data_IF_621092474114
#
_entry.id   IF_621092474114
#
_cell.length_a   1.000
_cell.length_b   1.000
_cell.length_c   1.000
_cell.angle_alpha   90.00
_cell.angle_beta   90.00
_cell.angle_gamma   90.00
#
_symmetry.space_group_name_H-M   'P 1'
#
loop_
_entity.id
_entity.type
_entity.pdbx_description
1 polymer ?
#
# COMPACT_ATOMS: atom_id res chain seq x y z
N UNK A 1 -8.87 -20.14 2.92
CA UNK A 1 -8.06 -19.23 1.93
C UNK A 1 -7.55 -18.27 3.05
N UNK A 2 -6.60 -18.28 3.69
CA UNK A 2 -6.07 -16.88 4.34
C UNK A 2 -5.97 -16.19 3.86
N UNK A 3 -7.01 -14.97 4.34
CA UNK A 3 -6.91 -12.95 3.72
C UNK A 3 -5.33 -12.44 4.16
N UNK A 4 -5.39 -11.69 3.34
CA UNK A 4 -4.58 -10.48 3.72
C UNK A 4 -5.07 -9.41 4.42
N UNK A 5 -4.97 -9.65 5.88
CA UNK A 5 -5.66 -8.88 6.50
C UNK A 5 -5.12 -6.98 6.87
N UNK A 6 -3.62 -7.30 6.68
CA UNK A 6 -2.53 -6.60 6.99
C UNK A 6 -1.60 -7.08 6.81
N UNK A 7 -0.37 -6.07 7.64
CA UNK A 7 1.35 -6.49 7.63
C UNK A 7 1.67 -6.32 8.93
N UNK A 8 2.48 -7.65 9.24
CA UNK A 8 3.25 -7.58 10.22
C UNK A 8 1.76 -7.31 11.79
N UNK A 9 2.14 -6.07 12.58
CA UNK A 9 1.31 -5.47 13.80
C UNK A 9 0.15 -4.16 12.77
N UNK A 10 0.64 -4.05 11.81
CA UNK A 10 -0.15 -3.50 11.21
C UNK A 10 -1.80 -4.11 10.76
N UNK A 11 -2.58 -3.44 10.85
CA UNK A 11 -4.44 -4.17 9.75
C UNK A 11 -4.61 -2.66 8.20
N UNK A 12 -5.25 -3.29 7.89
CA UNK A 12 -5.60 -2.48 6.62
C UNK A 12 -6.77 -1.91 7.28
N UNK A 13 -6.76 -0.06 7.12
CA UNK A 13 -8.04 0.67 7.55
C UNK A 13 -7.81 1.39 8.80
N UNK A 14 -6.47 0.99 9.37
CA UNK A 14 -5.35 1.71 10.63
C UNK A 14 -5.16 3.00 10.35
N UNK A 15 -5.40 3.99 11.56
CA UNK A 15 -5.89 5.68 11.57
C UNK A 15 -3.64 5.68 11.01
N UNK A 16 -3.23 7.16 10.73
CA UNK A 16 -1.45 7.35 10.86
C UNK A 16 -1.62 7.39 12.17
N UNK A 17 -2.59 8.08 13.00
CA UNK A 17 -1.86 8.38 14.47
C UNK A 17 -1.98 7.03 15.41
N UNK A 18 -2.92 5.82 15.02
CA UNK A 18 -2.86 5.08 15.72
C UNK A 18 -1.52 4.20 15.54
N UNK A 19 -0.81 4.20 14.14
CA UNK A 19 0.52 3.58 13.64
C UNK A 19 1.34 4.12 14.63
N UNK A 20 1.45 5.37 14.23
CA UNK A 20 2.48 6.29 14.57
C UNK A 20 2.37 6.23 16.53
N UNK A 21 1.44 6.25 17.16
CA UNK A 21 1.29 6.19 18.42
C UNK A 21 2.26 5.04 18.77
N UNK A 22 1.69 3.19 18.20
CA UNK A 22 2.34 2.35 18.67
C UNK A 22 4.06 2.30 17.56
N UNK A 23 4.14 2.83 16.68
CA UNK A 23 5.63 3.10 16.62
C UNK A 23 6.77 3.31 17.37
N UNK A 24 5.86 5.33 18.15
CA UNK A 24 6.25 5.92 19.45
C UNK A 24 6.66 4.85 20.45
N UNK A 25 5.69 4.18 20.67
CA UNK A 25 5.57 2.99 22.40
C UNK A 25 6.89 2.12 21.89
N UNK A 26 6.51 1.71 20.70
CA UNK A 26 7.89 0.22 20.29
C UNK A 26 9.80 0.84 20.39
N UNK A 27 9.41 2.08 19.85
CA UNK A 27 10.43 3.31 19.62
C UNK A 27 11.59 3.91 21.28
N UNK A 28 10.31 4.04 21.82
CA UNK A 28 10.89 4.35 23.37
C UNK A 28 10.87 3.10 24.81
N UNK A 29 10.72 2.13 23.96
CA UNK A 29 10.56 1.00 25.39
C UNK A 29 12.13 0.31 24.85
N UNK A 30 12.63 0.41 26.72
CA UNK A 30 13.93 0.18 26.59
C UNK A 30 14.13 -1.85 26.68
N UNK A 31 13.01 -2.28 26.86
CA UNK A 31 12.42 -3.65 26.68
C UNK A 31 12.61 -4.21 25.44
N UNK A 32 12.26 -3.30 24.28
CA UNK A 32 12.26 -3.85 22.95
C UNK A 32 13.81 -4.39 22.60
N UNK A 33 13.54 -5.83 22.14
CA UNK A 33 14.62 -6.28 21.49
C UNK A 33 15.28 -6.03 20.45
N UNK A 34 14.57 -4.97 19.45
CA UNK A 34 14.34 -4.48 18.41
C UNK A 34 14.96 -3.33 18.23
N UNK A 35 15.49 -2.42 17.53
CA UNK A 35 15.54 -0.94 17.33
C UNK A 35 14.36 -0.55 16.22
N UNK A 36 13.88 0.22 16.35
CA UNK A 36 12.47 0.64 16.09
C UNK A 36 12.88 2.08 15.94
N UNK A 37 12.98 2.93 14.69
CA UNK A 37 13.33 3.96 14.57
C UNK A 37 12.52 4.45 13.34
N UNK A 38 11.15 6.10 13.89
CA UNK A 38 10.12 6.81 13.13
C UNK A 38 11.50 7.82 12.08
N UNK A 39 11.53 7.54 10.80
CA UNK A 39 13.36 8.19 9.87
C UNK A 39 12.10 9.27 9.53
N UNK A 40 11.11 9.42 8.52
CA UNK A 40 10.30 10.35 8.77
C UNK A 40 9.19 9.97 8.51
N UNK A 41 8.45 11.08 8.80
CA UNK A 41 6.63 11.05 8.67
C UNK A 41 6.26 12.29 7.93
N UNK A 42 5.21 12.11 6.84
CA UNK A 42 4.15 13.39 6.25
C UNK A 42 2.34 12.84 6.57
N UNK A 43 2.26 13.53 7.76
CA UNK A 43 1.19 13.08 8.20
C UNK A 43 0.09 12.64 7.33
N UNK A 44 -0.80 11.74 7.59
CA UNK A 44 -2.07 11.30 6.99
C UNK A 44 -1.58 10.70 5.49
N UNK A 45 -0.91 10.45 5.47
CA UNK A 45 0.25 10.41 3.89
C UNK A 45 0.92 9.17 3.92
N UNK A 46 2.62 9.63 4.68
CA UNK A 46 3.29 8.02 5.02
C UNK A 46 4.14 8.21 6.15
N UNK A 47 4.63 7.39 6.83
CA UNK A 47 5.27 6.95 8.01
C UNK A 47 6.55 5.67 7.39
N UNK A 48 7.64 6.49 7.57
CA UNK A 48 8.87 5.69 7.09
C UNK A 48 9.76 4.96 8.34
N UNK A 49 8.95 4.09 8.50
CA UNK A 49 9.82 3.42 9.88
C UNK A 49 10.90 2.66 9.30
N UNK A 50 12.02 2.81 10.68
CA UNK A 50 13.38 1.64 10.10
C UNK A 50 13.34 0.91 11.40
N UNK A 51 13.11 -0.65 11.04
CA UNK A 51 13.16 -1.58 12.53
C UNK A 51 14.61 -2.89 11.85
N UNK A 52 15.57 -2.87 12.90
CA UNK A 52 16.11 -3.60 12.65
C UNK A 52 17.12 -3.78 11.53
N UNK A 53 17.33 -2.43 10.75
CA UNK A 53 18.10 -2.10 9.41
C UNK A 53 17.48 -2.38 8.37
N UNK A 54 15.62 -2.86 8.74
CA UNK A 54 14.95 -2.83 7.45
C UNK A 54 13.82 -1.61 7.01
N UNK A 55 13.98 -0.76 6.44
CA UNK A 55 13.15 -0.12 6.12
C UNK A 55 11.56 -0.37 5.71
N UNK A 56 10.76 0.04 6.16
CA UNK A 56 8.64 0.02 5.94
C UNK A 56 8.13 1.19 5.84
N UNK A 57 7.82 1.46 4.80
CA UNK A 57 6.71 2.40 4.12
C UNK A 57 5.15 2.10 4.54
N UNK A 58 4.93 2.52 5.32
CA UNK A 58 3.39 2.55 5.39
C UNK A 58 2.69 3.61 5.06
N UNK A 59 1.99 3.51 4.06
CA UNK A 59 0.90 4.16 3.22
C UNK A 59 -0.16 4.55 3.67
N UNK A 60 -1.09 5.57 3.33
CA UNK A 60 -1.77 6.24 3.95
C UNK A 60 -2.76 6.78 2.67
N UNK A 61 -4.03 6.54 3.12
CA UNK A 61 -4.79 7.02 2.32
C UNK A 61 -5.75 7.92 2.84
N UNK A 62 -6.46 9.38 2.44
CA UNK A 62 -7.60 9.69 2.31
C UNK A 62 -8.29 10.66 1.16
N UNK A 63 -9.38 10.11 0.82
CA UNK A 63 -10.05 10.60 -0.65
C UNK A 63 -9.94 12.29 -0.46
N UNK A 64 -9.56 12.57 -1.50
CA UNK A 64 -9.51 14.09 -1.43
C UNK A 64 -10.73 14.93 -1.88
N UNK A 65 -10.11 16.13 -1.38
CA UNK A 65 -11.45 17.33 -1.13
C UNK A 65 -11.96 17.06 -2.32
N UNK A 66 -11.33 17.37 -3.67
CA UNK A 66 -11.29 17.80 -5.16
C UNK A 66 -12.46 16.20 -5.41
N UNK A 67 -12.33 15.20 -5.94
CA UNK A 67 -13.67 14.03 -5.32
C UNK A 67 -14.60 14.18 -4.68
N UNK A 68 -14.74 14.98 -3.70
CA UNK A 68 -15.77 15.15 -2.61
C UNK A 68 -16.63 16.09 -2.96
N UNK A 69 -16.26 17.25 -3.42
CA UNK A 69 -16.44 18.28 -3.76
C UNK A 69 -17.25 18.14 -5.36
N UNK A 70 -16.71 17.29 -6.25
CA UNK A 70 -17.16 16.46 -7.57
C UNK A 70 -18.57 16.00 -7.41
N UNK A 71 -19.10 15.12 -6.29
CA UNK A 71 -19.89 14.51 -5.99
C UNK A 71 -21.65 15.48 -6.17
N UNK A 72 -22.49 14.92 -6.71
CA UNK A 72 -23.92 15.82 -6.87
C UNK A 72 -24.48 16.03 -5.33
N UNK A 73 -24.69 17.15 -5.01
CA UNK A 73 -25.19 17.71 -3.81
C UNK A 73 -26.15 16.91 -2.70
N UNK A 74 -26.78 15.60 -3.55
CA UNK A 74 -27.76 14.76 -2.94
C UNK A 74 -27.02 13.66 -2.05
N UNK A 75 -25.49 13.39 -2.06
CA UNK A 75 -24.67 12.77 -1.41
C UNK A 75 -23.45 13.00 -0.78
N UNK A 76 -23.56 14.09 -0.32
CA UNK A 76 -22.62 14.40 1.21
C UNK A 76 -23.47 14.20 2.09
N UNK A 77 -22.69 13.47 2.86
CA UNK A 77 -22.66 13.24 4.24
C UNK A 77 -22.47 13.94 4.94
N UNK A 78 -23.57 14.38 5.90
CA UNK A 78 -23.58 15.83 6.77
C UNK A 78 -22.62 15.73 7.67
N UNK A 79 -21.25 15.60 7.86
CA UNK A 79 -20.49 15.83 8.90
C UNK A 79 -19.19 16.52 8.56
N UNK A 80 -19.82 18.12 8.93
CA UNK A 80 -18.70 19.01 8.60
C UNK A 80 -18.04 19.51 9.98
N UNK A 81 -17.14 18.59 10.21
CA UNK A 81 -15.89 18.68 11.22
C UNK A 81 -15.37 19.95 10.44
N UNK A 82 -14.95 20.98 11.04
CA UNK A 82 -14.09 22.24 10.85
C UNK A 82 -12.71 21.80 11.27
N UNK A 83 -11.88 21.28 10.10
CA UNK A 83 -10.34 21.22 10.43
C UNK A 83 -9.86 21.74 9.12
N UNK A 84 -9.14 23.15 9.57
CA UNK A 84 -8.42 23.61 8.83
C UNK A 84 -7.15 23.05 8.23
N UNK A 85 -6.98 23.11 6.95
CA UNK A 85 -5.49 23.16 6.57
C UNK A 85 -4.86 21.93 5.92
N UNK A 86 -5.91 20.40 5.33
CA UNK A 86 -5.56 19.87 4.28
C UNK A 86 -6.69 19.63 3.29
N UNK A 87 -5.99 18.87 2.37
CA UNK A 87 -6.89 18.62 1.21
C UNK A 87 -7.36 17.46 0.80
N UNK A 88 -8.12 17.30 2.11
CA UNK A 88 -8.56 15.46 2.51
C UNK A 88 -9.52 15.92 3.55
N UNK A 89 -10.92 15.12 3.24
CA UNK A 89 -12.57 14.98 3.80
C UNK A 89 -12.16 14.24 5.17
N UNK A 90 -11.07 13.44 5.43
CA UNK A 90 -11.07 12.53 6.52
C UNK A 90 -9.43 12.12 6.86
N UNK A 91 -9.25 11.76 8.10
CA UNK A 91 -7.50 11.13 8.56
C UNK A 91 -7.05 9.76 7.35
N UNK A 92 -5.72 10.24 6.71
CA UNK A 92 -5.29 8.79 6.04
C UNK A 92 -5.61 7.39 6.80
N UNK A 93 -5.90 6.08 6.28
CA UNK A 93 -6.34 5.16 6.44
C UNK A 93 -4.83 4.27 5.90
N UNK A 94 -4.50 3.55 6.45
CA UNK A 94 -3.24 2.38 5.95
C UNK A 94 -4.33 1.40 5.01
N UNK A 95 -3.29 1.57 3.75
CA UNK A 95 -3.69 0.86 2.84
C UNK A 95 -2.77 0.20 2.23
N UNK A 96 -1.19 0.38 2.55
CA UNK A 96 -0.02 -0.38 1.75
C UNK A 96 1.07 -0.54 2.79
N UNK A 97 1.94 -1.68 2.61
CA UNK A 97 3.63 -0.93 3.24
C UNK A 97 4.48 -1.97 2.13
N UNK A 98 5.50 -0.89 2.22
CA UNK A 98 6.25 -0.74 1.34
C UNK A 98 7.69 -1.75 2.20
N UNK A 99 7.68 -2.83 2.30
CA UNK A 99 9.53 -3.42 2.55
C UNK A 99 10.66 -3.01 1.75
N UNK A 100 11.32 -2.22 2.40
CA UNK A 100 12.19 -1.64 1.48
C UNK A 100 13.99 -2.53 2.26
N UNK A 101 14.51 -3.57 1.58
CA UNK A 101 15.82 -3.82 2.00
C UNK A 101 16.83 -4.08 0.90
N UNK A 102 18.00 -4.32 1.23
CA UNK A 102 19.07 -4.52 0.39
C UNK A 102 18.99 -5.68 -0.76
N UNK A 103 19.86 -5.10 -2.07
CA UNK A 103 19.50 -6.38 -2.99
C UNK A 103 19.77 -7.74 -2.97
N UNK A 104 18.67 -8.67 -3.06
CA UNK A 104 18.95 -10.45 -2.86
C UNK A 104 18.28 -10.79 -3.50
N UNK A 105 18.99 -12.12 -3.92
CA UNK A 105 18.63 -12.81 -4.98
C UNK A 105 16.83 -13.48 -5.53
N UNK A 106 16.62 -12.76 -6.58
CA UNK A 106 14.74 -12.31 -6.81
C UNK A 106 14.06 -13.74 -6.65
N UNK A 107 14.82 -14.84 -6.73
CA UNK A 107 14.51 -16.44 -6.64
C UNK A 107 14.23 -16.37 -5.01
N UNK A 108 15.22 -16.27 -4.43
CA UNK A 108 15.23 -16.74 -2.89
C UNK A 108 14.48 -15.60 -2.15
N UNK A 109 13.99 -14.68 -2.55
CA UNK A 109 12.65 -13.68 -2.25
C UNK A 109 11.58 -14.53 -2.30
N UNK A 110 11.68 -14.87 -3.63
CA UNK A 110 10.13 -15.16 -4.48
C UNK A 110 10.14 -16.44 -3.55
N UNK A 111 10.88 -17.54 -3.33
CA UNK A 111 10.51 -18.96 -2.47
C UNK A 111 10.00 -18.87 -1.19
N UNK A 112 10.58 -17.85 -0.60
CA UNK A 112 9.78 -17.27 0.85
C UNK A 112 8.50 -16.57 0.83
N UNK A 113 8.03 -15.77 -0.53
CA UNK A 113 7.19 -15.23 -0.45
C UNK A 113 6.16 -16.48 -0.99
N UNK A 114 6.66 -17.48 -1.71
CA UNK A 114 5.79 -18.63 -1.82
C UNK A 114 5.53 -19.55 -1.03
N UNK A 115 6.05 -19.73 0.13
CA UNK A 115 6.29 -20.85 1.31
C UNK A 115 5.12 -20.02 2.29
N UNK A 116 5.45 -18.62 2.03
CA UNK A 116 4.28 -17.85 2.86
C UNK A 116 2.80 -17.22 2.42
N UNK A 117 3.07 -17.87 1.00
CA UNK A 117 1.48 -17.06 0.32
C UNK A 117 0.96 -18.11 -0.70
N UNK A 118 1.59 -19.43 -0.99
CA UNK A 118 1.60 -20.19 -1.99
C UNK A 118 1.84 -19.59 -3.43
N UNK A 119 1.78 -20.27 -4.98
CA UNK A 119 1.76 -19.89 -6.08
C UNK A 119 1.28 -18.40 -6.56
N UNK A 120 2.48 -17.87 -7.18
CA UNK A 120 1.45 -16.29 -6.98
C UNK A 120 0.74 -16.43 -8.45
N UNK A 121 -0.36 -15.30 -8.42
CA UNK A 121 -1.32 -15.54 -9.30
C UNK A 121 -0.84 -14.35 -10.69
N UNK A 122 -0.66 -13.82 -10.67
CA UNK A 122 0.50 -13.22 -12.01
C UNK A 122 2.15 -13.05 -12.25
N UNK A 123 2.86 -13.17 -12.73
CA UNK A 123 3.91 -12.41 -13.60
C UNK A 123 4.21 -11.70 -14.76
N UNK A 124 4.62 -10.35 -14.59
CA UNK A 124 4.89 -9.46 -15.68
C UNK A 124 5.90 -9.59 -16.05
N UNK A 125 6.89 -11.13 -16.00
CA UNK A 125 8.05 -11.30 -16.41
C UNK A 125 7.54 -12.31 -18.08
N UNK A 126 8.01 -11.40 -19.43
CA UNK A 126 8.30 -11.76 -20.24
C UNK A 126 9.04 -12.74 -20.37
N UNK A 127 9.86 -13.62 -20.97
CA UNK A 127 10.75 -14.88 -21.29
C UNK A 127 11.85 -14.01 -21.57
N UNK A 128 12.55 -12.98 -22.08
CA UNK A 128 13.06 -12.06 -22.08
C UNK A 128 13.35 -10.42 -21.16
N UNK A 129 12.43 -10.99 -20.50
CA UNK A 129 12.96 -9.51 -19.10
C UNK A 129 13.07 -9.73 -17.75
N UNK A 130 14.34 -9.34 -17.19
CA UNK A 130 15.15 -9.95 -16.21
C UNK A 130 14.19 -9.04 -15.20
N UNK A 131 13.59 -7.62 -15.29
CA UNK A 131 12.88 -7.17 -14.64
C UNK A 131 11.64 -7.25 -14.71
N UNK A 132 10.62 -7.05 -13.40
CA UNK A 132 9.14 -6.65 -13.66
C UNK A 132 8.73 -7.25 -12.26
N UNK A 133 7.85 -7.77 -11.89
CA UNK A 133 6.48 -7.60 -10.62
C UNK A 133 5.91 -9.18 -10.68
N UNK A 134 6.19 -9.74 -9.79
CA UNK A 134 5.09 -11.19 -9.42
C UNK A 134 4.07 -10.47 -7.99
N UNK A 135 3.15 -10.98 -8.28
CA UNK A 135 2.17 -10.44 -7.88
C UNK A 135 1.46 -12.01 -7.37
N UNK A 136 0.99 -11.72 -5.98
CA UNK A 136 0.26 -12.53 -5.00
C UNK A 136 -0.91 -12.12 -4.96
N UNK A 137 -2.06 -12.85 -5.06
CA UNK A 137 -3.65 -12.25 -4.76
C UNK A 137 -4.30 -13.39 -3.38
N UNK A 138 -4.66 -12.38 -2.45
CA UNK A 138 -4.49 -12.87 -1.03
C UNK A 138 -6.09 -12.30 -0.64
N UNK A 139 -7.32 -12.17 -2.26
CA UNK A 139 -8.67 -11.90 -1.49
C UNK A 139 -9.88 -12.28 -1.49
N UNK A 140 -10.80 -11.79 -1.40
CA UNK A 140 -12.22 -12.52 -1.65
C UNK A 140 -13.24 -11.61 -2.66
N UNK A 141 -12.94 -11.57 -3.54
CA UNK A 141 -13.42 -10.69 -4.70
C UNK A 141 -14.93 -11.08 -4.55
N UNK A 142 -15.75 -12.20 -3.83
CA UNK A 142 -17.37 -11.98 -3.99
C UNK A 142 -17.84 -11.05 -2.96
N UNK A 143 -16.82 -10.45 -2.02
CA UNK A 143 -17.45 -9.21 -1.18
C UNK A 143 -17.31 -7.90 -1.53
N UNK A 144 -18.01 -6.98 -1.29
CA UNK A 144 -18.52 -5.85 -1.76
C UNK A 144 -18.17 -4.94 -0.39
N UNK A 145 -16.55 -4.53 0.36
CA UNK A 145 -15.78 -3.91 -0.75
C UNK A 145 -14.82 -5.47 -0.56
N UNK A 146 -13.84 -6.08 -1.84
CA UNK A 146 -13.38 -7.09 -1.69
C UNK A 146 -12.57 -7.12 -0.36
N UNK A 147 -12.28 -8.42 0.34
CA UNK A 147 -11.47 -8.58 1.41
C UNK A 147 -10.14 -8.88 1.13
N UNK A 148 -8.96 -8.63 2.12
CA UNK A 148 -7.79 -9.32 1.98
C UNK A 148 -6.77 -8.18 1.12
N UNK A 149 -5.87 -8.62 0.20
CA UNK A 149 -4.97 -7.78 -0.21
C UNK A 149 -4.44 -8.09 -1.48
N UNK A 150 -2.78 -7.48 -1.49
CA UNK A 150 -1.91 -8.00 -2.51
C UNK A 150 -0.51 -7.86 -1.63
N UNK A 151 0.21 -8.88 -2.52
CA UNK A 151 2.06 -8.92 -2.37
C UNK A 151 2.47 -8.45 -3.52
N UNK A 152 3.11 -7.31 -3.66
CA UNK A 152 4.14 -7.32 -4.65
C UNK A 152 5.32 -7.69 -5.15
N UNK A 153 6.11 -8.61 -5.35
CA UNK A 153 7.76 -8.51 -5.84
C UNK A 153 7.90 -7.85 -6.37
N UNK A 154 9.43 -6.71 -6.56
CA UNK A 154 9.36 -6.05 -7.30
C UNK A 154 11.08 -6.48 -7.75
N UNK A 155 10.61 -7.04 -9.44
CA UNK A 155 12.33 -7.71 -9.78
C UNK A 155 13.31 -6.81 -10.14
N UNK A 156 13.95 -6.44 -9.89
CA UNK A 156 15.13 -5.46 -10.65
C UNK A 156 16.16 -5.96 -11.53
N UNK A 157 16.48 -5.93 -12.55
CA UNK A 157 17.55 -6.32 -13.40
C UNK A 157 19.05 -5.68 -12.91
N UNK A 158 19.72 -6.53 -12.12
CA UNK A 158 21.22 -6.00 -11.70
C UNK A 158 22.17 -6.98 -12.29
N UNK A 159 22.91 -6.86 -13.02
CA UNK A 159 24.26 -7.08 -13.67
C UNK A 159 23.89 -8.61 -14.57
N UNK A 160 22.55 -8.20 -15.02
CA UNK A 160 21.90 -9.49 -15.64
C UNK A 160 21.32 -10.73 -14.79
N UNK A 161 20.85 -10.21 -13.63
CA UNK A 161 20.24 -11.27 -12.84
C UNK A 161 19.03 -10.23 -11.87
N UNK A 162 18.18 -11.14 -11.98
CA UNK A 162 16.83 -10.80 -11.71
C UNK A 162 17.34 -10.07 -10.04
N UNK A 163 16.60 -9.21 -9.37
CA UNK A 163 17.16 -9.10 -7.75
C UNK A 163 15.96 -8.20 -7.18
N UNK A 164 15.99 -8.88 -5.96
CA UNK A 164 14.55 -7.92 -5.19
C UNK A 164 15.26 -7.10 -4.20
N UNK A 165 14.80 -5.47 -4.13
CA UNK A 165 15.28 -5.11 -2.58
C UNK A 165 13.11 -4.23 -2.51
N UNK A 166 12.91 -4.84 -2.74
CA UNK A 166 11.29 -3.94 -2.51
C UNK A 166 10.56 -5.22 -2.10
N UNK A 167 9.55 -5.40 -1.55
CA UNK A 167 8.10 -5.23 -1.47
C UNK A 167 6.95 -5.03 -0.99
N UNK A 168 5.95 -4.64 -1.61
CA UNK A 168 4.61 -4.14 -1.21
C UNK A 168 3.60 -4.99 -1.32
N UNK A 169 2.88 -4.93 0.15
CA UNK A 169 1.91 -5.29 0.41
C UNK A 169 0.36 -3.96 0.33
N UNK A 170 -0.64 -4.27 -0.11
CA UNK A 170 -2.12 -3.44 -0.30
C UNK A 170 -2.88 -4.34 0.25
N UNK A 171 -3.90 -3.31 0.31
CA UNK A 171 -5.61 -3.70 1.14
C UNK A 171 -6.34 -3.15 -0.35
N UNK A 172 -6.75 -4.92 -0.56
CA UNK A 172 -7.89 -5.19 -1.66
C UNK A 172 -9.11 -3.95 -1.48
N UNK A 173 -9.71 -3.85 -0.26
CA UNK A 173 -10.46 -3.18 0.69
C UNK A 173 -10.30 -1.35 -0.69
N UNK A 174 -9.34 -0.87 0.29
CA UNK A 174 -9.14 0.50 -0.43
C UNK A 174 -8.87 0.73 -1.56
N UNK A 175 -7.59 -0.10 -2.28
CA UNK A 175 -7.62 -0.17 -3.81
C UNK A 175 -8.94 -0.63 -4.83
N UNK A 176 -10.03 -1.09 -3.96
CA UNK A 176 -11.36 -1.17 -4.38
C UNK A 176 -12.08 0.66 -4.43
N UNK A 177 -12.14 1.04 -2.81
CA UNK A 177 -12.23 2.41 -2.97
C UNK A 177 -11.30 3.56 -3.66
N UNK A 178 -10.34 3.75 -4.17
CA UNK A 178 -9.50 4.10 -4.97
C UNK A 178 -9.97 4.18 -6.17
N UNK A 179 -10.00 3.22 -6.60
CA UNK A 179 -10.67 3.01 -8.26
C UNK A 179 -11.97 3.03 -8.43
N UNK A 180 -12.89 3.06 -7.49
CA UNK A 180 -14.41 3.67 -7.56
C UNK A 180 -14.34 5.25 -7.58
N UNK A 181 -13.52 6.22 -6.34
CA UNK A 181 -13.07 7.24 -6.66
C UNK A 181 -12.55 8.04 -7.98
N UNK A 182 -11.54 7.33 -8.19
CA UNK A 182 -10.96 7.53 -10.11
C UNK A 182 -11.88 7.84 -11.13
N UNK A 183 -13.06 6.49 -10.84
CA UNK A 183 -13.93 6.32 -12.03
C UNK A 183 -15.53 7.64 -11.49
N UNK A 184 -15.15 8.21 -10.36
CA UNK A 184 -16.36 8.99 -9.90
C UNK A 184 -16.08 10.55 -10.46
N UNK A 185 -14.76 10.64 -10.30
CA UNK A 185 -13.53 11.85 -10.59
C UNK A 185 -13.56 12.47 -12.42
N UNK A 186 -13.17 11.40 -13.02
CA UNK A 186 -12.40 11.33 -14.12
C UNK A 186 -13.68 10.94 -15.01
N UNK A 187 -14.03 12.08 -16.32
CA UNK A 187 -15.03 11.32 -17.66
C UNK A 187 -13.86 10.57 -18.16
N UNK A 188 -14.97 9.66 -19.31
CA UNK A 188 -14.51 8.38 -19.75
C UNK A 188 -13.44 9.46 -21.05
N UNK A 189 -13.86 10.59 -21.10
CA UNK A 189 -12.68 11.21 -22.05
C UNK A 189 -11.80 11.59 -21.32
N UNK A 190 -11.45 12.28 -20.24
CA UNK A 190 -10.19 12.65 -19.34
C UNK A 190 -9.80 11.02 -19.23
N UNK A 191 -10.16 10.08 -18.92
CA UNK A 191 -9.54 8.76 -18.47
C UNK A 191 -8.88 8.23 -19.80
N UNK A 192 -9.61 8.75 -21.17
CA UNK A 192 -8.88 7.74 -22.24
C UNK A 192 -7.54 8.88 -22.47
N UNK A 193 -7.42 10.25 -22.24
CA UNK A 193 -6.46 11.35 -22.39
C UNK A 193 -5.57 11.20 -21.59
N UNK A 194 -6.22 11.07 -20.25
CA UNK A 194 -4.88 10.26 -19.59
C UNK A 194 -3.94 9.40 -19.68
N UNK A 195 -4.97 8.08 -19.74
CA UNK A 195 -3.99 6.81 -20.85
C UNK A 195 -3.19 6.95 -21.77
N UNK A 196 -4.14 7.71 -22.60
CA UNK A 196 -2.93 8.23 -23.76
C UNK A 196 -1.40 8.90 -23.65
N UNK A 197 -1.12 9.40 -22.46
CA UNK A 197 -0.31 10.34 -21.61
C UNK A 197 0.74 9.67 -21.28
N UNK A 198 0.59 8.17 -20.61
CA UNK A 198 1.16 7.23 -20.02
C UNK A 198 1.69 6.49 -21.00
N UNK A 199 3.13 6.27 -21.16
CA UNK A 199 3.81 5.48 -22.57
C UNK A 199 3.51 3.95 -22.24
#
# INVERSE_FOLDING_TARGET
MNLLEGFAESSWGESYANMREKFLSLSTNPQNEEKVEIVFEDKEKTLLIRRNGIFYSYRFYSTPKIVTDSRPKNQIPSDKSEMEEENHSAPGILFSVGVLFRYLPGKDVQQKLEQKYGKPKKESLAENKIGGAILWEKTDEKQSPPKGGYVVQWKEAYKKMPFTRRVDYFSSAIRFQIEKEYKEFFSAEEIKTLRDLIP
#
